data_IF_149154829362
#
_entry.id   IF_149154829362
#
_cell.length_a   1.000
_cell.length_b   1.000
_cell.length_c   1.000
_cell.angle_alpha   90.00
_cell.angle_beta   90.00
_cell.angle_gamma   90.00
#
_symmetry.space_group_name_H-M   'P 1'
#
loop_
_entity.id
_entity.type
_entity.pdbx_description
1 polymer ?
#
# COMPACT_ATOMS: atom_id res chain seq x y z
N UNK A 1 -5.87 1.79 -18.31
CA UNK A 1 -6.58 0.57 -17.59
C UNK A 1 -5.98 1.02 -15.93
N UNK A 2 -7.34 0.77 -15.43
CA UNK A 2 -7.02 0.20 -13.28
C UNK A 2 -6.85 -0.84 -12.94
N UNK A 3 -5.94 -1.02 -11.78
CA UNK A 3 -5.60 -2.03 -11.41
C UNK A 3 -7.24 -3.06 -11.51
N UNK A 4 -8.42 -2.64 -10.64
CA UNK A 4 -9.41 -3.10 -10.49
C UNK A 4 -9.70 -3.58 -11.92
N UNK A 5 -9.91 -2.97 -13.07
CA UNK A 5 -10.56 -3.29 -14.84
C UNK A 5 -9.29 -4.69 -15.11
N UNK A 6 -8.40 -4.55 -14.84
CA UNK A 6 -7.31 -5.78 -14.82
C UNK A 6 -7.51 -7.32 -14.00
N UNK A 7 -8.05 -7.35 -12.92
CA UNK A 7 -8.66 -8.25 -11.68
C UNK A 7 -9.75 -8.91 -12.61
N UNK A 8 -10.65 -7.94 -12.65
CA UNK A 8 -11.60 -8.04 -13.15
C UNK A 8 -11.61 -8.92 -14.83
N UNK A 9 -10.34 -8.45 -15.89
CA UNK A 9 -10.20 -9.10 -16.97
C UNK A 9 -9.82 -10.27 -16.67
N UNK A 10 -9.14 -10.58 -15.84
CA UNK A 10 -8.10 -11.85 -15.42
C UNK A 10 -9.74 -12.73 -15.04
N UNK A 11 -10.21 -12.32 -14.02
CA UNK A 11 -11.10 -13.42 -13.64
C UNK A 11 -12.40 -13.58 -14.58
N UNK A 12 -12.55 -12.87 -15.49
CA UNK A 12 -13.78 -13.00 -16.87
C UNK A 12 -12.77 -14.04 -18.14
N UNK A 13 -11.83 -14.31 -18.17
CA UNK A 13 -10.97 -15.24 -18.49
C UNK A 13 -10.71 -16.36 -17.95
N UNK A 14 -10.34 -16.75 -16.68
CA UNK A 14 -10.35 -17.22 -16.82
C UNK A 14 -11.64 -18.53 -16.40
N UNK A 15 -11.36 -19.97 -17.12
CA UNK A 15 -12.56 -20.59 -17.56
C UNK A 15 -13.09 -21.53 -16.54
N UNK A 16 -14.68 -21.31 -16.32
CA UNK A 16 -15.28 -22.02 -15.49
C UNK A 16 -15.67 -23.53 -15.66
N UNK A 17 -15.89 -24.14 -15.09
CA UNK A 17 -16.54 -25.72 -15.76
C UNK A 17 -18.45 -25.65 -15.63
N UNK A 18 -18.47 -26.42 -16.26
CA UNK A 18 -20.57 -26.08 -16.47
C UNK A 18 -20.88 -26.24 -14.96
N UNK A 19 -20.64 -26.77 -13.72
CA UNK A 19 -21.38 -27.17 -12.55
C UNK A 19 -20.79 -25.75 -12.01
N UNK A 20 -20.02 -24.88 -12.37
CA UNK A 20 -19.35 -23.77 -11.35
C UNK A 20 -20.34 -22.36 -11.65
N UNK A 21 -20.93 -22.53 -13.00
CA UNK A 21 -21.59 -21.62 -13.81
C UNK A 21 -22.85 -21.32 -12.83
N UNK A 22 -23.44 -22.33 -12.32
CA UNK A 22 -25.06 -21.74 -11.43
C UNK A 22 -24.52 -20.84 -10.71
N UNK A 23 -23.59 -21.40 -9.66
CA UNK A 23 -23.07 -20.51 -8.60
C UNK A 23 -22.11 -19.36 -8.95
N UNK A 24 -21.27 -19.01 -9.76
CA UNK A 24 -21.24 -17.68 -10.49
C UNK A 24 -22.07 -16.52 -11.13
N UNK A 25 -23.28 -17.38 -11.65
CA UNK A 25 -24.81 -16.63 -11.67
C UNK A 25 -25.42 -16.07 -10.68
N UNK A 26 -25.37 -17.03 -9.94
CA UNK A 26 -25.84 -16.91 -8.60
C UNK A 26 -25.27 -15.30 -7.54
N UNK A 27 -23.85 -15.39 -7.81
CA UNK A 27 -22.92 -14.59 -7.06
C UNK A 27 -23.49 -13.34 -7.99
N UNK A 28 -23.36 -13.31 -9.31
CA UNK A 28 -23.49 -11.94 -9.87
C UNK A 28 -24.75 -11.53 -9.88
N UNK A 29 -25.89 -12.33 -9.95
CA UNK A 29 -27.81 -12.02 -10.57
C UNK A 29 -27.71 -11.23 -8.90
N UNK A 30 -27.29 -11.60 -7.71
CA UNK A 30 -27.92 -10.60 -6.29
C UNK A 30 -27.33 -9.95 -6.56
N UNK A 31 -26.69 -9.29 -7.63
CA UNK A 31 -26.59 -8.10 -7.60
C UNK A 31 -26.77 -6.89 -8.93
N UNK A 32 -27.93 -6.82 -8.90
CA UNK A 32 -28.12 -5.82 -9.64
C UNK A 32 -28.87 -6.59 -11.25
N UNK A 33 -29.43 -7.68 -11.34
CA UNK A 33 -29.99 -8.24 -11.58
C UNK A 33 -31.59 -7.13 -11.41
N UNK A 34 -32.70 -7.35 -12.61
CA UNK A 34 -33.82 -6.55 -12.61
C UNK A 34 -34.92 -7.23 -13.23
N UNK A 35 -36.22 -7.58 -12.59
CA UNK A 35 -37.14 -8.10 -14.18
C UNK A 35 -37.33 -6.50 -14.53
N UNK A 36 -37.63 -6.86 -15.89
CA UNK A 36 -38.58 -6.39 -16.85
C UNK A 36 -40.19 -6.32 -17.06
N UNK A 37 -40.69 -7.26 -17.23
CA UNK A 37 -41.66 -8.31 -17.36
C UNK A 37 -41.58 -9.42 -16.60
N UNK A 38 -43.08 -10.17 -16.60
CA UNK A 38 -42.96 -11.28 -15.71
C UNK A 38 -42.29 -12.71 -17.36
N UNK A 39 -41.55 -12.48 -16.26
CA UNK A 39 -40.42 -13.81 -17.30
C UNK A 39 -39.59 -13.17 -17.84
N UNK A 40 -38.77 -12.58 -17.97
CA UNK A 40 -37.90 -11.04 -18.68
C UNK A 40 -37.46 -10.50 -17.72
N UNK A 41 -35.73 -10.81 -17.77
CA UNK A 41 -34.95 -10.09 -16.75
C UNK A 41 -34.06 -9.26 -17.63
N UNK A 42 -33.47 -8.33 -17.03
CA UNK A 42 -31.88 -8.32 -17.51
C UNK A 42 -30.89 -7.83 -16.33
N UNK A 43 -29.89 -7.49 -16.69
CA UNK A 43 -28.39 -7.08 -15.89
C UNK A 43 -27.48 -6.30 -16.91
N UNK A 44 -26.64 -6.00 -16.05
CA UNK A 44 -25.62 -4.67 -17.44
C UNK A 44 -24.40 -5.60 -16.99
N UNK A 45 -23.38 -5.29 -17.92
CA UNK A 45 -21.80 -5.59 -18.03
C UNK A 45 -21.00 -4.63 -18.25
N UNK A 46 -19.59 -4.42 -17.79
CA UNK A 46 -18.91 -3.07 -17.68
C UNK A 46 -18.22 -2.64 -18.60
N UNK A 47 -17.69 -4.63 -19.01
CA UNK A 47 -16.51 -4.23 -19.79
C UNK A 47 -16.82 -5.81 -21.36
N UNK A 48 -15.95 -5.30 -22.32
CA UNK A 48 -15.96 -5.86 -23.10
C UNK A 48 -15.75 -7.23 -22.68
N UNK A 49 -14.45 -7.84 -22.21
CA UNK A 49 -14.61 -9.00 -21.51
C UNK A 49 -15.52 -9.27 -21.06
N UNK A 50 -16.51 -9.48 -20.22
CA UNK A 50 -17.77 -9.61 -19.23
C UNK A 50 -18.82 -10.03 -20.74
N UNK A 51 -19.04 -8.86 -21.46
CA UNK A 51 -19.51 -9.19 -22.37
C UNK A 51 -19.66 -10.17 -23.47
N UNK A 52 -18.30 -10.68 -23.50
CA UNK A 52 -17.94 -11.84 -24.56
C UNK A 52 -18.15 -13.31 -23.58
N UNK A 53 -17.62 -13.72 -22.40
CA UNK A 53 -17.92 -14.31 -21.29
C UNK A 53 -19.61 -14.75 -21.53
N UNK A 54 -20.44 -13.93 -20.77
CA UNK A 54 -21.78 -13.85 -21.06
C UNK A 54 -22.42 -14.33 -22.64
N UNK A 55 -22.03 -13.72 -23.46
CA UNK A 55 -22.16 -14.15 -24.69
C UNK A 55 -21.96 -15.65 -24.94
N UNK A 56 -21.32 -16.08 -24.69
CA UNK A 56 -20.89 -17.50 -24.46
C UNK A 56 -21.26 -18.51 -23.53
N UNK A 57 -21.25 -18.31 -22.48
CA UNK A 57 -21.64 -18.94 -21.30
C UNK A 57 -23.20 -19.16 -21.00
N UNK A 58 -23.86 -18.09 -21.32
CA UNK A 58 -24.93 -17.83 -20.81
C UNK A 58 -26.18 -18.70 -21.30
N UNK A 59 -26.85 -19.67 -20.74
CA UNK A 59 -27.45 -20.84 -21.19
C UNK A 59 -28.76 -20.07 -21.57
N UNK A 60 -29.54 -19.07 -21.39
CA UNK A 60 -30.80 -18.50 -21.81
C UNK A 60 -30.94 -17.77 -22.78
N UNK A 61 -32.08 -17.49 -23.46
CA UNK A 61 -31.75 -17.09 -24.93
C UNK A 61 -31.91 -15.42 -24.30
N UNK A 62 -30.87 -14.51 -24.54
CA UNK A 62 -30.95 -13.81 -24.42
C UNK A 62 -31.02 -12.62 -25.39
N UNK A 63 -30.95 -11.22 -25.41
CA UNK A 63 -30.60 -10.14 -26.43
C UNK A 63 -29.83 -9.50 -26.12
N UNK A 64 -28.80 -8.55 -26.45
CA UNK A 64 -27.89 -7.74 -26.04
C UNK A 64 -28.37 -6.14 -26.95
N UNK A 65 -28.35 -5.19 -25.66
CA UNK A 65 -28.35 -3.97 -25.67
C UNK A 65 -27.23 -3.15 -25.53
N UNK A 66 -26.62 -2.22 -26.32
CA UNK A 66 -25.18 -1.80 -26.24
C UNK A 66 -25.36 -0.20 -25.64
N UNK A 67 -25.07 0.27 -24.93
CA UNK A 67 -24.80 1.96 -24.90
C UNK A 67 -23.86 2.59 -24.53
N UNK A 68 -23.34 3.63 -24.81
CA UNK A 68 -21.98 4.11 -24.35
C UNK A 68 -21.02 3.54 -23.41
N UNK A 69 -21.81 3.48 -22.41
CA UNK A 69 -21.00 3.50 -20.94
C UNK A 69 -21.46 1.48 -20.48
N UNK A 70 -22.22 0.73 -20.82
CA UNK A 70 -22.67 -0.19 -20.68
C UNK A 70 -23.21 -1.10 -21.80
N UNK A 71 -23.16 -2.71 -21.50
CA UNK A 71 -24.00 -3.39 -22.06
C UNK A 71 -25.03 -4.41 -20.98
N UNK A 72 -26.00 -3.76 -21.91
CA UNK A 72 -27.16 -4.55 -21.08
C UNK A 72 -27.90 -6.06 -21.59
N UNK A 73 -27.87 -7.10 -20.90
CA UNK A 73 -28.48 -8.19 -21.44
C UNK A 73 -30.01 -8.71 -21.04
N UNK A 74 -30.96 -8.68 -21.98
CA UNK A 74 -32.19 -9.05 -21.74
C UNK A 74 -32.36 -10.43 -21.42
N UNK A 75 -33.17 -11.48 -20.91
CA UNK A 75 -32.87 -12.79 -21.29
C UNK A 75 -34.43 -13.48 -20.95
N UNK A 76 -34.49 -14.19 -21.02
CA UNK A 76 -36.37 -15.01 -20.66
C UNK A 76 -35.85 -16.19 -19.71
N UNK A 77 -36.57 -16.46 -18.30
CA UNK A 77 -36.35 -17.11 -17.32
C UNK A 77 -37.32 -17.36 -16.95
N UNK A 78 -38.51 -18.60 -16.36
CA UNK A 78 -39.35 -18.36 -15.29
C UNK A 78 -38.55 -18.01 -13.86
N UNK A 79 -39.85 -17.37 -13.31
CA UNK A 79 -39.60 -17.04 -11.63
C UNK A 79 -39.02 -17.69 -11.13
N UNK A 80 -39.11 -19.03 -11.34
CA UNK A 80 -39.22 -20.31 -10.14
C UNK A 80 -37.75 -20.88 -10.28
N UNK A 81 -37.11 -20.71 -11.82
CA UNK A 81 -35.43 -20.55 -11.87
C UNK A 81 -34.82 -19.56 -11.45
N UNK A 82 -35.11 -18.35 -11.11
CA UNK A 82 -34.63 -17.39 -11.36
C UNK A 82 -34.46 -16.93 -9.29
N UNK A 83 -35.58 -17.69 -8.87
CA UNK A 83 -35.51 -17.51 -7.32
C UNK A 83 -34.91 -18.85 -7.26
N UNK A 84 -34.61 -20.04 -7.91
CA UNK A 84 -33.34 -20.69 -7.07
C UNK A 84 -31.73 -20.46 -7.05
N UNK A 85 -31.96 -20.03 -8.55
CA UNK A 85 -30.36 -19.12 -8.50
C UNK A 85 -30.20 -17.80 -7.32
N UNK A 86 -31.22 -17.45 -7.17
CA UNK A 86 -30.82 -16.09 -6.35
C UNK A 86 -30.77 -16.81 -4.81
N UNK A 87 -31.52 -17.70 -4.32
CA UNK A 87 -31.16 -18.41 -2.94
C UNK A 87 -30.43 -18.89 -3.01
N UNK A 88 -29.53 -19.76 -4.03
CA UNK A 88 -28.16 -20.71 -3.64
C UNK A 88 -27.49 -19.61 -2.88
N UNK A 89 -27.12 -21.22 -1.44
CA UNK A 89 -26.23 -20.93 -0.50
C UNK A 89 -25.05 -21.62 -0.70
N UNK A 90 -23.98 -20.57 -1.38
CA UNK A 90 -22.80 -21.00 -1.51
C UNK A 90 -21.83 -21.20 -0.18
N UNK A 91 -22.31 -21.11 0.93
CA UNK A 91 -21.50 -21.14 2.24
C UNK A 91 -21.45 -22.46 2.27
N UNK A 92 -22.72 -23.73 1.96
CA UNK A 92 -22.67 -25.31 2.09
C UNK A 92 -22.44 -26.17 0.66
N UNK A 93 -21.56 -25.59 -0.06
CA UNK A 93 -21.15 -25.95 -1.37
C UNK A 93 -19.45 -25.98 -1.38
N UNK A 94 -18.95 -27.42 -2.10
CA UNK A 94 -17.71 -27.09 -2.07
C UNK A 94 -16.95 -26.10 -2.77
N UNK A 95 -15.70 -26.42 -2.34
CA UNK A 95 -14.75 -24.92 -3.00
C UNK A 95 -15.27 -24.33 -4.04
N UNK A 96 -14.77 -25.44 -5.18
CA UNK A 96 -14.77 -24.63 -6.78
C UNK A 96 -16.24 -23.91 -6.60
N UNK A 97 -17.71 -24.02 -6.51
CA UNK A 97 -18.83 -23.10 -5.90
C UNK A 97 -18.49 -22.16 -5.25
N UNK A 98 -18.16 -22.46 -4.41
CA UNK A 98 -17.84 -21.34 -3.16
C UNK A 98 -16.98 -19.95 -3.80
N UNK A 99 -15.50 -20.60 -4.41
CA UNK A 99 -15.23 -19.58 -5.63
C UNK A 99 -15.54 -19.01 -6.85
N UNK A 100 -16.29 -19.71 -6.81
CA UNK A 100 -17.51 -19.18 -8.58
C UNK A 100 -18.36 -18.26 -8.14
N UNK A 101 -18.97 -18.57 -7.06
CA UNK A 101 -19.95 -17.09 -6.72
C UNK A 101 -19.11 -15.80 -6.17
N UNK A 102 -17.77 -16.01 -5.34
CA UNK A 102 -17.11 -14.91 -5.05
C UNK A 102 -16.96 -14.04 -6.31
N UNK A 103 -16.77 -15.10 -7.13
CA UNK A 103 -15.94 -14.26 -8.70
C UNK A 103 -17.33 -13.60 -9.14
N UNK A 104 -18.42 -14.32 -9.16
CA UNK A 104 -19.61 -13.80 -9.58
C UNK A 104 -20.13 -12.43 -8.55
N UNK A 105 -20.00 -12.43 -7.53
CA UNK A 105 -20.21 -11.41 -6.50
C UNK A 105 -18.75 -9.98 -7.15
N UNK A 106 -17.78 -10.24 -7.21
CA UNK A 106 -16.69 -9.44 -7.13
C UNK A 106 -16.51 -8.86 -8.74
N UNK A 107 -17.29 -9.83 -10.09
CA UNK A 107 -16.62 -9.13 -10.89
C UNK A 107 -18.29 -8.04 -11.26
N UNK A 108 -19.48 -8.35 -10.54
CA UNK A 108 -20.35 -7.49 -10.64
C UNK A 108 -20.22 -6.16 -9.48
N UNK A 109 -20.16 -5.89 -8.62
CA UNK A 109 -20.01 -5.08 -7.83
C UNK A 109 -18.63 -4.34 -6.83
N UNK A 110 -17.33 -5.19 -7.12
CA UNK A 110 -16.24 -5.37 -6.71
C UNK A 110 -15.18 -4.41 -7.33
N UNK A 111 -13.96 -3.86 -6.23
CA UNK A 111 -12.75 -3.44 -7.18
C UNK A 111 -11.97 -3.37 -5.69
N UNK A 112 -10.98 -3.24 -6.31
CA UNK A 112 -9.42 -3.20 -5.42
C UNK A 112 -8.50 -1.54 -5.70
N UNK A 113 -7.79 -1.59 -5.01
CA UNK A 113 -7.40 -0.26 -4.98
C UNK A 113 -5.90 -0.47 -5.50
N UNK A 114 -5.61 0.64 -6.73
CA UNK A 114 -4.12 0.91 -7.28
C UNK A 114 -3.38 1.51 -6.41
N UNK A 115 -2.66 0.39 -6.05
CA UNK A 115 -1.30 0.78 -4.96
C UNK A 115 -0.55 1.60 -5.59
N UNK A 116 -0.15 2.22 -6.90
CA UNK A 116 0.87 3.07 -7.50
C UNK A 116 -0.10 4.63 -7.32
N UNK A 117 -1.31 4.76 -7.31
CA UNK A 117 -2.01 5.32 -7.19
C UNK A 117 -2.62 6.05 -5.98
N UNK A 118 -2.34 4.83 -4.70
CA UNK A 118 -3.30 4.76 -3.46
C UNK A 118 -2.43 4.34 -2.65
N UNK A 119 -2.46 4.82 -1.29
CA UNK A 119 -1.61 5.02 -0.21
C UNK A 119 -2.13 3.72 0.93
N UNK A 120 -3.65 3.86 0.50
CA UNK A 120 -4.26 2.74 1.41
C UNK A 120 -4.84 1.20 0.39
N UNK A 121 -4.37 0.25 1.01
CA UNK A 121 -5.23 -1.07 0.41
C UNK A 121 -6.73 -1.05 1.15
N UNK A 122 -7.43 -1.17 -0.26
CA UNK A 122 -8.66 -1.50 -0.26
C UNK A 122 -9.59 -2.30 -0.99
N UNK A 123 -9.93 -3.55 -0.64
CA UNK A 123 -10.65 -4.31 -1.52
C UNK A 123 -12.14 -4.41 -0.92
N UNK A 124 -13.47 -3.93 -2.38
CA UNK A 124 -14.69 -4.45 -1.44
C UNK A 124 -15.71 -4.93 -2.58
N UNK A 125 -16.77 -5.25 -2.14
CA UNK A 125 -17.81 -5.66 -3.03
C UNK A 125 -18.77 -5.42 -2.45
N UNK A 126 -19.68 -4.34 -3.26
CA UNK A 126 -20.97 -3.35 -2.98
C UNK A 126 -21.94 -4.26 -3.63
N UNK A 127 -23.06 -4.15 -2.50
CA UNK A 127 -24.18 -5.23 -3.18
C UNK A 127 -25.57 -4.22 -2.53
N UNK A 128 -27.07 -4.77 -3.14
CA UNK A 128 -27.97 -4.14 -2.20
C UNK A 128 -28.82 -5.68 -1.67
N UNK A 129 -28.15 -6.68 -1.73
CA UNK A 129 -28.46 -8.07 -1.04
C UNK A 129 -27.56 -8.31 -0.06
N UNK A 130 -28.80 -8.04 1.34
CA UNK A 130 -28.22 -8.34 2.72
C UNK A 130 -27.50 -9.90 2.60
N UNK A 131 -28.60 -11.17 1.77
CA UNK A 131 -27.87 -12.14 1.70
C UNK A 131 -26.68 -12.49 1.58
N UNK A 132 -26.33 -11.66 0.20
CA UNK A 132 -25.18 -12.14 -0.46
C UNK A 132 -23.90 -11.09 0.30
N UNK A 133 -24.36 -10.21 1.17
CA UNK A 133 -23.27 -9.83 2.27
C UNK A 133 -22.94 -11.01 3.35
N UNK A 134 -23.68 -11.58 3.85
CA UNK A 134 -24.16 -12.79 5.15
C UNK A 134 -23.14 -14.12 4.35
N UNK A 135 -23.43 -14.46 3.12
CA UNK A 135 -22.68 -15.21 2.61
C UNK A 135 -21.17 -15.00 2.19
N UNK A 136 -20.41 -13.66 1.36
CA UNK A 136 -19.26 -13.43 1.21
C UNK A 136 -18.27 -13.21 2.16
N UNK A 137 -19.29 -12.91 3.58
CA UNK A 137 -18.08 -13.00 4.94
C UNK A 137 -17.88 -14.19 5.59
N UNK A 138 -19.09 -15.62 4.76
CA UNK A 138 -18.82 -16.32 5.66
C UNK A 138 -17.66 -17.07 5.19
N UNK A 139 -17.93 -17.16 3.58
CA UNK A 139 -16.52 -17.40 2.52
C UNK A 139 -15.44 -17.00 2.52
N UNK A 140 -15.13 -15.37 2.84
CA UNK A 140 -13.77 -15.23 3.35
C UNK A 140 -13.87 -13.86 4.37
N UNK A 141 -13.55 -14.67 5.69
CA UNK A 141 -13.32 -14.56 6.91
C UNK A 141 -12.90 -12.73 7.27
N UNK A 142 -11.93 -12.53 6.37
CA UNK A 142 -10.82 -11.08 6.35
C UNK A 142 -12.49 -9.98 6.17
N UNK A 143 -13.12 -10.74 5.44
CA UNK A 143 -14.05 -9.21 5.07
C UNK A 143 -15.11 -8.32 6.26
N UNK A 144 -14.76 -7.27 6.43
CA UNK A 144 -15.52 -6.23 6.96
C UNK A 144 -17.43 -6.11 6.50
N UNK A 145 -18.33 -5.74 7.03
CA UNK A 145 -19.17 -5.18 6.59
C UNK A 145 -19.26 -3.83 6.76
N UNK A 146 -19.72 -2.69 5.77
CA UNK A 146 -20.17 -1.01 6.21
C UNK A 146 -21.06 -0.86 5.15
N UNK A 147 -21.87 0.21 5.23
CA UNK A 147 -22.86 0.82 4.16
C UNK A 147 -21.97 2.25 4.00
N UNK A 148 -22.43 2.70 2.55
CA UNK A 148 -21.94 3.61 1.81
C UNK A 148 -23.16 4.24 1.25
N UNK A 149 -23.26 5.49 1.23
CA UNK A 149 -24.70 5.89 0.08
C UNK A 149 -25.77 5.13 -0.01
N UNK A 150 -26.20 4.38 0.53
CA UNK A 150 -27.07 3.37 0.83
C UNK A 150 -27.22 2.08 0.46
N UNK A 151 -25.86 1.66 0.01
CA UNK A 151 -25.42 0.10 -0.53
C UNK A 151 -24.84 -0.40 0.29
N UNK A 152 -25.09 -1.23 0.16
CA UNK A 152 -24.30 -2.79 1.74
C UNK A 152 -22.94 -2.38 0.89
N UNK A 153 -21.72 -2.85 1.84
CA UNK A 153 -20.67 -3.58 1.23
C UNK A 153 -19.63 -4.24 2.27
N UNK A 154 -19.13 -5.28 1.34
CA UNK A 154 -18.36 -5.77 2.51
C UNK A 154 -16.75 -5.19 1.91
N UNK A 155 -15.73 -5.17 2.85
CA UNK A 155 -14.75 -4.74 2.39
C UNK A 155 -13.21 -5.84 3.46
N UNK A 156 -12.07 -5.33 2.65
CA UNK A 156 -10.51 -5.62 3.30
C UNK A 156 -9.96 -4.47 3.36
N UNK A 157 -9.19 -4.50 4.48
CA UNK A 157 -8.35 -3.09 4.57
C UNK A 157 -6.37 -3.74 4.43
N UNK A 158 -6.20 -4.82 4.53
CA UNK A 158 -4.92 -5.19 4.95
C UNK A 158 -4.53 -5.87 3.87
N UNK A 159 -3.02 -5.83 2.97
CA UNK A 159 -2.48 -6.48 2.19
C UNK A 159 -2.21 -7.96 2.81
N UNK A 160 -2.10 -8.83 3.37
CA UNK A 160 -2.13 -10.05 3.17
C UNK A 160 -3.49 -10.32 3.06
N UNK A 161 -4.79 -9.82 3.36
CA UNK A 161 -6.29 -10.14 3.36
C UNK A 161 -6.84 -9.83 1.73
N UNK A 162 -6.00 -8.90 1.11
CA UNK A 162 -6.42 -8.54 -0.68
C UNK A 162 -5.59 -9.89 -1.33
N UNK A 163 -4.19 -10.21 -0.87
CA UNK A 163 -3.18 -11.09 -1.44
C UNK A 163 -4.42 -12.52 -1.06
N UNK A 164 -4.74 -12.95 0.06
CA UNK A 164 -5.58 -14.22 0.19
C UNK A 164 -6.57 -14.32 -0.81
N UNK A 165 -7.43 -13.06 -0.94
CA UNK A 165 -8.72 -12.88 -1.58
C UNK A 165 -8.35 -13.54 -3.25
N UNK A 166 -7.17 -12.89 -3.70
CA UNK A 166 -6.89 -13.28 -5.13
C UNK A 166 -6.44 -14.76 -5.23
N UNK A 167 -6.05 -15.61 -4.28
CA UNK A 167 -5.99 -16.83 -4.46
C UNK A 167 -6.97 -17.31 -3.95
N UNK A 168 -7.95 -17.06 -3.31
CA UNK A 168 -9.46 -17.56 -3.35
C UNK A 168 -9.66 -18.02 -4.49
N UNK A 169 -10.05 -16.15 -5.37
CA UNK A 169 -10.67 -16.43 -6.33
C UNK A 169 -9.63 -16.91 -7.86
N UNK A 170 -8.30 -17.40 -7.23
CA UNK A 170 -7.11 -17.53 -8.67
C UNK A 170 -6.74 -16.53 -9.44
N UNK A 171 -6.99 -15.34 -9.09
CA UNK A 171 -6.29 -14.44 -10.10
C UNK A 171 -4.77 -14.12 -9.40
N UNK A 172 -4.04 -15.21 -10.31
CA UNK A 172 -2.68 -15.13 -10.26
C UNK A 172 -1.70 -14.12 -10.69
N UNK A 173 -2.12 -13.61 -11.96
CA UNK A 173 -1.07 -12.77 -12.54
C UNK A 173 -1.95 -11.39 -11.74
N UNK A 174 -2.97 -11.16 -11.26
CA UNK A 174 -3.27 -9.88 -10.73
C UNK A 174 -2.83 -9.93 -9.02
N UNK A 175 -2.41 -11.07 -8.42
CA UNK A 175 -1.64 -11.29 -6.92
C UNK A 175 -0.43 -10.72 -7.33
N UNK A 176 0.30 -11.28 -8.76
CA UNK A 176 1.80 -11.01 -9.10
C UNK A 176 1.61 -9.47 -8.82
N UNK A 177 1.11 -9.06 -9.90
CA UNK A 177 0.96 -7.58 -10.04
C UNK A 177 1.11 -6.94 -8.86
N UNK A 178 0.05 -7.00 -7.94
CA UNK A 178 0.11 -6.17 -6.44
C UNK A 178 1.07 -6.71 -5.84
N UNK A 179 1.66 -8.00 -6.14
CA UNK A 179 3.09 -7.58 -4.93
C UNK A 179 4.01 -6.68 -5.54
N UNK A 180 4.13 -6.71 -6.93
CA UNK A 180 5.22 -5.83 -7.87
C UNK A 180 4.98 -4.41 -6.62
N UNK A 181 3.68 -4.11 -7.39
CA UNK A 181 3.34 -2.48 -6.82
C UNK A 181 3.97 -2.40 -5.35
N UNK A 182 3.51 -3.29 -4.61
CA UNK A 182 3.66 -3.12 -3.21
C UNK A 182 5.33 -2.87 -3.18
N UNK A 183 5.81 -3.82 -3.40
CA UNK A 183 7.79 -3.74 -3.70
C UNK A 183 8.15 -2.23 -4.28
N UNK A 184 7.31 -1.84 -5.02
CA UNK A 184 8.21 -1.19 -5.83
C UNK A 184 7.63 0.10 -4.77
N UNK A 185 6.80 0.15 -4.07
CA UNK A 185 6.35 1.76 -3.42
C UNK A 185 7.28 1.18 -1.77
N UNK A 186 7.83 0.05 -1.51
CA UNK A 186 8.21 -0.08 -0.77
C UNK A 186 10.11 0.14 -1.08
N UNK A 187 10.34 0.06 -2.02
CA UNK A 187 11.54 -0.01 -1.95
C UNK A 187 11.86 1.92 -1.76
N UNK A 188 10.79 2.38 -2.80
CA UNK A 188 10.66 3.49 -2.86
C UNK A 188 10.61 4.39 -1.17
N UNK A 189 9.74 3.98 -0.53
CA UNK A 189 9.54 4.55 0.57
C UNK A 189 11.15 4.64 1.42
N UNK A 190 11.58 3.13 1.43
CA UNK A 190 13.07 2.99 2.32
C UNK A 190 13.80 3.89 1.57
N UNK A 191 14.23 3.87 0.08
CA UNK A 191 14.36 5.35 -0.40
C UNK A 191 14.64 6.72 0.58
N UNK A 192 13.23 7.42 0.39
CA UNK A 192 13.25 8.15 1.07
C UNK A 192 13.43 8.18 2.50
N UNK A 193 13.35 7.07 3.50
CA UNK A 193 13.90 7.04 4.04
C UNK A 193 14.85 6.83 4.57
N UNK A 194 15.99 6.57 3.92
CA UNK A 194 17.09 6.69 3.89
C UNK A 194 18.03 7.99 3.79
N UNK A 195 17.14 8.88 2.84
CA UNK A 195 17.60 9.92 2.44
C UNK A 195 17.12 11.44 3.52
N UNK A 196 16.41 10.52 4.20
CA UNK A 196 15.76 11.77 5.25
C UNK A 196 16.78 11.72 6.30
N UNK A 197 17.10 10.46 6.68
CA UNK A 197 18.14 10.35 7.64
C UNK A 197 19.28 11.10 7.11
N UNK A 198 19.93 10.78 6.28
CA UNK A 198 21.05 11.23 5.54
C UNK A 198 21.34 12.75 6.00
N UNK A 199 19.98 13.46 5.21
CA UNK A 199 19.47 15.07 5.72
C UNK A 199 20.38 15.18 7.15
N UNK A 200 18.85 14.95 7.92
CA UNK A 200 18.43 14.85 9.56
C UNK A 200 20.04 14.58 9.82
N UNK A 201 21.01 13.74 9.65
CA UNK A 201 22.15 13.59 10.22
C UNK A 201 23.46 14.73 9.83
N UNK A 202 23.11 15.22 8.75
CA UNK A 202 24.16 16.61 8.07
C UNK A 202 23.32 17.73 8.71
N UNK A 203 22.41 17.89 8.57
CA UNK A 203 21.40 18.89 9.48
C UNK A 203 22.49 18.74 10.75
N UNK A 204 22.14 18.08 11.89
CA UNK A 204 22.60 17.90 13.29
C UNK A 204 23.87 17.82 13.23
N UNK A 205 25.08 17.62 12.66
CA UNK A 205 26.40 17.73 11.94
C UNK A 205 26.49 19.31 11.79
N UNK A 206 26.10 19.86 11.09
CA UNK A 206 26.34 21.60 10.70
C UNK A 206 25.41 22.07 12.08
N UNK A 207 24.35 22.03 12.49
CA UNK A 207 24.30 22.67 13.75
C UNK A 207 25.19 22.54 14.50
N UNK A 208 25.78 21.14 15.25
CA UNK A 208 26.85 20.76 16.20
C UNK A 208 28.17 21.89 15.65
N UNK A 209 28.42 21.64 14.64
CA UNK A 209 29.70 22.71 14.10
C UNK A 209 29.36 24.31 14.14
N UNK A 210 28.62 24.56 14.13
CA UNK A 210 27.85 26.13 13.88
C UNK A 210 27.78 26.57 15.46
N UNK A 211 27.60 25.79 16.53
CA UNK A 211 27.30 25.67 17.75
C UNK A 211 28.47 26.11 18.55
N UNK A 212 29.68 25.01 17.94
CA UNK A 212 30.62 24.44 18.75
C UNK A 212 31.80 26.01 17.88
N UNK A 213 31.55 26.53 16.99
CA UNK A 213 32.32 27.74 16.90
C UNK A 213 31.53 28.99 17.03
N UNK A 214 30.59 29.02 17.61
CA UNK A 214 30.11 30.05 18.52
C UNK A 214 30.68 30.27 20.07
N UNK A 215 30.31 29.04 20.09
CA UNK A 215 30.76 28.59 22.08
C UNK A 215 32.38 28.90 21.84
N UNK A 216 33.01 28.40 21.24
CA UNK A 216 34.91 28.68 21.02
C UNK A 216 35.10 30.43 21.08
N UNK A 217 34.07 31.18 20.51
CA UNK A 217 34.76 32.25 20.16
C UNK A 217 33.95 33.40 21.57
N UNK A 218 32.91 32.68 21.89
CA UNK A 218 32.67 32.71 23.92
C UNK A 218 33.25 32.90 24.62
N UNK A 219 34.10 31.48 24.34
CA UNK A 219 35.31 31.07 25.18
C UNK A 219 36.36 31.58 25.23
N UNK A 220 37.25 32.01 23.91
CA UNK A 220 38.44 32.74 23.78
C UNK A 220 38.29 34.29 24.44
N UNK A 221 36.94 34.91 24.13
CA UNK A 221 37.03 36.07 24.82
C UNK A 221 36.86 36.53 26.33
N UNK A 222 37.17 35.03 26.88
CA UNK A 222 36.74 34.89 28.72
C UNK A 222 38.06 34.99 29.30
N UNK A 223 37.97 35.43 30.83
CA UNK A 223 39.12 35.83 31.66
C UNK A 223 39.55 34.23 31.27
N UNK A 224 38.61 33.43 31.88
CA UNK A 224 38.79 31.71 31.93
C UNK A 224 39.62 30.78 31.02
N UNK A 225 39.80 31.55 29.84
CA UNK A 225 40.65 31.43 29.04
C UNK A 225 42.15 31.53 28.92
N UNK A 226 42.48 32.61 29.30
CA UNK A 226 43.68 33.11 29.54
C UNK A 226 44.61 32.14 30.55
N UNK A 227 43.38 31.09 31.67
CA UNK A 227 43.98 31.15 32.88
C UNK A 227 44.21 28.97 32.35
N UNK A 228 43.80 28.74 31.14
CA UNK A 228 44.10 27.53 30.36
C UNK A 228 45.63 27.12 30.49
N UNK A 229 46.06 26.13 30.14
CA UNK A 229 47.13 25.68 29.39
C UNK A 229 47.27 25.97 27.88
N UNK A 230 48.75 26.22 27.55
CA UNK A 230 48.98 26.85 26.38
C UNK A 230 48.66 25.74 25.41
N UNK A 231 48.57 24.22 25.87
CA UNK A 231 48.34 23.44 24.65
C UNK A 231 46.74 23.29 24.81
N UNK A 232 46.08 23.43 25.37
CA UNK A 232 44.47 24.08 25.41
C UNK A 232 43.85 25.32 24.69
N UNK A 233 44.89 26.03 24.83
CA UNK A 233 44.35 27.41 24.24
C UNK A 233 44.81 27.09 22.73
N UNK A 234 46.17 26.64 22.26
CA UNK A 234 46.34 26.33 20.92
C UNK A 234 44.90 25.49 19.85
N UNK A 235 44.43 24.65 20.72
CA UNK A 235 43.87 23.59 20.19
C UNK A 235 42.51 24.44 20.17
N UNK A 236 42.33 25.43 21.06
CA UNK A 236 40.44 26.13 20.80
C UNK A 236 40.96 26.62 19.36
N UNK A 237 41.96 27.59 19.02
CA UNK A 237 42.40 28.56 18.29
C UNK A 237 42.37 27.87 16.47
N UNK A 238 42.70 26.87 16.75
CA UNK A 238 43.20 25.70 15.74
C UNK A 238 41.76 25.46 15.17
N UNK A 239 40.80 25.12 16.44
CA UNK A 239 39.45 24.63 16.20
C UNK A 239 38.29 25.50 15.44
N UNK A 240 38.92 26.89 15.77
CA UNK A 240 37.95 27.88 15.42
C UNK A 240 38.96 27.94 13.76
N UNK A 241 39.68 27.98 14.01
CA UNK A 241 40.38 28.44 12.23
C UNK A 241 40.50 27.73 11.32
N UNK A 242 39.88 26.33 11.82
CA UNK A 242 39.70 25.25 11.36
C UNK A 242 38.85 23.72 11.38
N UNK A 243 37.49 24.61 11.79
CA UNK A 243 36.55 23.91 12.49
C UNK A 243 36.35 22.68 11.79
N UNK A 244 36.27 22.24 10.79
CA UNK A 244 36.17 20.69 10.10
C UNK A 244 37.52 20.01 10.02
N UNK A 245 38.81 20.15 10.68
CA UNK A 245 39.59 19.22 10.84
C UNK A 245 39.14 18.31 11.92
N UNK A 246 39.51 17.06 11.61
CA UNK A 246 39.13 16.06 11.91
C UNK A 246 40.40 15.97 13.53
N UNK A 247 40.55 15.44 14.57
CA UNK A 247 41.61 15.08 15.46
C UNK A 247 42.98 14.75 15.13
N UNK A 248 42.87 14.19 14.14
CA UNK A 248 44.16 13.52 13.48
C UNK A 248 44.99 14.64 12.78
N UNK A 249 44.41 15.32 12.09
CA UNK A 249 44.85 16.66 10.97
C UNK A 249 45.02 17.82 12.54
N UNK A 250 44.54 17.79 13.55
CA UNK A 250 44.87 18.37 14.45
C UNK A 250 45.81 18.03 15.40
N UNK A 251 46.23 17.30 15.62
CA UNK A 251 47.80 16.30 15.96
C UNK A 251 48.77 16.99 15.20
N UNK A 252 48.71 16.63 13.76
CA UNK A 252 49.51 16.58 13.02
C UNK A 252 49.94 17.99 12.64
N UNK A 253 49.09 19.17 13.08
CA UNK A 253 49.22 20.52 13.01
C UNK A 253 49.95 20.99 13.90
N UNK A 254 49.75 20.21 15.09
CA UNK A 254 50.42 20.66 16.50
C UNK A 254 51.67 20.29 16.66
N UNK A 255 52.16 19.27 15.70
CA UNK A 255 53.36 18.57 15.75
C UNK A 255 54.08 19.68 14.50
N UNK A 256 53.23 19.71 13.81
CA UNK A 256 54.55 20.53 12.50
C UNK A 256 54.54 22.01 13.11
N UNK A 257 53.40 22.81 13.51
CA UNK A 257 53.61 24.57 14.18
C UNK A 257 53.81 24.78 14.94
N UNK A 258 53.59 23.75 16.45
CA UNK A 258 54.07 24.02 17.61
C UNK A 258 55.10 23.28 17.96
N UNK A 259 55.95 21.99 17.15
CA UNK A 259 56.80 21.21 17.65
C UNK A 259 56.20 20.53 19.27
N UNK A 260 54.88 20.14 19.13
CA UNK A 260 54.27 19.48 20.26
C UNK A 260 54.00 17.86 19.57
N UNK A 261 54.65 16.95 20.36
CA UNK A 261 54.22 15.64 19.99
C UNK A 261 52.91 14.98 21.21
N UNK A 262 51.48 15.45 19.75
CA UNK A 262 50.54 14.80 20.65
C UNK A 262 50.17 13.98 19.94
N UNK A 263 49.26 12.87 20.74
CA UNK A 263 48.14 11.92 19.61
C UNK A 263 47.10 12.21 19.60
N UNK A 264 46.38 11.65 18.30
CA UNK A 264 44.65 11.54 18.48
C UNK A 264 44.22 11.81 19.30
N UNK A 265 44.63 10.73 20.77
CA UNK A 265 43.57 10.73 21.72
C UNK A 265 44.35 12.04 23.00
N UNK A 266 45.64 12.38 22.61
CA UNK A 266 45.92 13.53 23.55
C UNK A 266 44.79 15.18 22.82
N UNK A 267 44.68 14.94 21.38
CA UNK A 267 43.45 15.80 21.23
C UNK A 267 42.14 16.11 21.84
N UNK A 268 41.60 14.27 22.00
CA UNK A 268 40.54 14.08 22.35
C UNK A 268 39.99 14.75 23.73
N UNK A 269 41.00 14.42 24.50
CA UNK A 269 41.11 14.57 25.98
C UNK A 269 40.92 16.68 26.46
N UNK A 270 41.67 17.51 25.61
CA UNK A 270 41.71 18.62 25.12
C UNK A 270 40.03 19.18 24.22
N UNK A 271 39.73 18.25 23.61
CA UNK A 271 38.22 18.46 22.84
C UNK A 271 37.59 18.66 24.23
N UNK A 272 37.46 16.94 24.88
CA UNK A 272 36.72 16.79 26.23
C UNK A 272 36.35 18.13 27.28
N UNK A 273 37.93 18.30 27.64
CA UNK A 273 37.84 19.82 27.98
C UNK A 273 36.47 21.01 27.51
N UNK A 274 37.17 21.01 26.28
CA UNK A 274 36.36 22.04 26.09
C UNK A 274 34.86 21.82 26.00
N UNK A 275 34.12 20.65 26.14
CA UNK A 275 32.65 20.84 26.40
C UNK A 275 32.92 20.60 27.65
N UNK A 276 33.30 20.43 28.71
CA UNK A 276 33.03 20.79 29.91
C UNK A 276 32.85 22.40 30.32
N UNK A 277 34.18 23.23 29.57
CA UNK A 277 33.67 24.44 29.72
C UNK A 277 32.96 25.02 29.31
N UNK A 278 32.11 24.61 28.22
CA UNK A 278 31.07 25.01 27.57
C UNK A 278 29.61 24.45 28.05
N UNK A 279 29.65 23.41 29.28
CA UNK A 279 28.16 23.57 30.20
C UNK A 279 28.39 24.49 30.76
N UNK A 280 29.08 24.93 31.41
CA UNK A 280 29.06 25.74 32.91
C UNK A 280 29.01 27.57 32.11
#
# INVERSE_FOLDING_TARGET
MSFSVQIKHELATNPLIKTEWSSFLAGYFQNGLKLLATGQWSFKTSTATLKALFSNALQFSFQIHETSTHCEFSFRASQTEVDQLLAFDATQSDLPLQKAYVIGAFLSGGSVSDLLHSSNFHLQISTNNELQIKQLMKLFHPFKQTTKRHQLLVYVKSYQAICDFFKLVEAFDGYLAFEENQLQKNFALEQVRKSNLEIANLMRTLKTSTSTAEQLKILINSADFKKQSLNFQRFCLVKLDHPDWSLEQIAQFFERKYKVQITRSGIQHLNAKLKKLNQN
#
